data_IF_748186671445
#
_entry.id   IF_748186671445
#
_cell.length_a   1.000
_cell.length_b   1.000
_cell.length_c   1.000
_cell.angle_alpha   90.00
_cell.angle_beta   90.00
_cell.angle_gamma   90.00
#
_symmetry.space_group_name_H-M   'P 1'
#
loop_
_entity.id
_entity.type
_entity.pdbx_description
1 polymer ?
#
# COMPACT_ATOMS: atom_id res chain seq x y z
N UNK A 1 -2.09 15.28 -5.36
CA UNK A 1 -2.53 13.61 -5.64
C UNK A 1 -4.10 14.21 -6.41
N UNK A 2 -5.27 14.86 -6.12
CA UNK A 2 -6.35 14.91 -7.00
C UNK A 2 -6.01 15.70 -8.06
N UNK A 3 -4.93 16.88 -8.22
CA UNK A 3 -4.83 17.86 -9.04
C UNK A 3 -4.10 16.95 -10.32
N UNK A 4 -3.36 16.19 -9.51
CA UNK A 4 -1.95 15.62 -10.67
C UNK A 4 -3.43 13.90 -11.47
N UNK A 5 -3.94 13.11 -11.02
CA UNK A 5 -4.77 12.91 -11.55
C UNK A 5 -5.55 13.15 -12.63
N UNK A 6 -6.37 14.77 -12.36
CA UNK A 6 -6.90 15.06 -13.49
C UNK A 6 -6.05 15.57 -14.49
N UNK A 7 -4.80 16.26 -14.25
CA UNK A 7 -3.91 16.67 -15.20
C UNK A 7 -3.43 15.27 -15.75
N UNK A 8 -3.61 13.73 -15.56
CA UNK A 8 -3.36 12.51 -16.09
C UNK A 8 -4.33 12.40 -16.69
N UNK A 9 -5.46 12.47 -16.70
CA UNK A 9 -6.86 12.15 -17.46
C UNK A 9 -7.32 13.96 -18.37
N UNK A 10 -6.29 14.78 -18.47
CA UNK A 10 -6.41 15.47 -19.78
C UNK A 10 -5.94 15.13 -20.68
N UNK A 11 -6.87 14.74 -21.96
CA UNK A 11 -6.50 14.59 -23.15
C UNK A 11 -6.70 13.24 -23.42
N UNK A 12 -7.42 12.31 -22.54
CA UNK A 12 -7.79 11.14 -22.95
C UNK A 12 -9.16 10.85 -22.58
N UNK A 13 -10.28 10.27 -23.40
CA UNK A 13 -10.89 9.79 -23.83
C UNK A 13 -11.11 8.68 -22.16
N UNK A 14 -12.09 8.84 -21.31
CA UNK A 14 -12.48 8.01 -20.37
C UNK A 14 -13.57 7.49 -19.74
N UNK A 15 -14.16 6.60 -19.61
CA UNK A 15 -15.44 6.04 -19.40
C UNK A 15 -16.02 6.07 -17.41
N UNK A 16 -17.01 6.07 -17.42
CA UNK A 16 -17.44 6.22 -15.79
C UNK A 16 -17.08 4.97 -15.72
N UNK A 17 -17.15 4.26 -14.27
CA UNK A 17 -16.57 2.99 -13.52
C UNK A 17 -15.27 2.94 -13.83
N UNK A 18 -14.21 3.58 -15.00
CA UNK A 18 -13.10 3.23 -15.34
C UNK A 18 -12.86 3.38 -14.14
N UNK A 19 -11.29 2.68 -13.30
CA UNK A 19 -10.10 2.17 -12.66
C UNK A 19 -9.21 2.62 -13.05
N UNK A 20 -8.56 3.80 -12.90
CA UNK A 20 -7.22 4.27 -13.30
C UNK A 20 -6.07 4.08 -11.81
N UNK A 21 -4.86 3.58 -12.61
CA UNK A 21 -3.56 3.61 -11.38
C UNK A 21 -3.00 4.79 -11.70
N UNK A 22 -2.31 5.58 -10.75
CA UNK A 22 -1.54 6.59 -10.41
C UNK A 22 -0.54 6.40 -9.48
N UNK A 23 0.66 5.81 -9.81
CA UNK A 23 1.69 5.22 -8.77
C UNK A 23 1.05 4.15 -8.29
N UNK A 24 0.98 4.30 -6.66
CA UNK A 24 0.40 3.30 -5.85
C UNK A 24 -1.09 3.31 -5.53
N UNK A 25 -1.86 4.17 -6.08
CA UNK A 25 -3.13 4.90 -5.72
C UNK A 25 -3.87 4.29 -7.11
N UNK A 26 -5.21 3.55 -7.00
CA UNK A 26 -6.35 3.79 -7.74
C UNK A 26 -7.58 4.61 -7.25
N UNK A 27 -7.91 5.26 -8.76
CA UNK A 27 -8.58 5.88 -8.84
C UNK A 27 -10.44 5.36 -10.16
N UNK A 28 -11.23 6.04 -8.91
CA UNK A 28 -12.51 5.76 -10.32
C UNK A 28 -13.37 7.05 -10.97
N UNK A 29 -13.09 6.56 -12.06
CA UNK A 29 -13.99 7.64 -12.97
C UNK A 29 -15.38 7.70 -12.17
N UNK A 30 -15.98 8.83 -11.91
CA UNK A 30 -17.28 8.66 -11.09
C UNK A 30 -18.44 9.42 -11.98
N UNK A 31 -18.02 10.20 -12.57
CA UNK A 31 -18.93 10.70 -13.84
C UNK A 31 -17.71 11.14 -14.76
N UNK A 32 -18.28 11.03 -16.19
CA UNK A 32 -16.83 11.58 -17.22
C UNK A 32 -17.57 13.02 -17.32
N UNK A 33 -16.54 13.90 -17.77
CA UNK A 33 -16.70 15.18 -18.18
C UNK A 33 -15.27 15.23 -18.28
N UNK A 34 -15.21 17.23 -18.79
CA UNK A 34 -13.91 17.51 -18.53
C UNK A 34 -14.13 19.04 -17.37
N UNK A 35 -12.96 18.76 -16.45
CA UNK A 35 -12.65 17.47 -16.15
C UNK A 35 -13.77 16.36 -15.71
N UNK A 36 -12.95 15.28 -15.20
CA UNK A 36 -14.07 14.43 -14.73
C UNK A 36 -13.97 14.19 -12.93
N UNK A 37 -15.15 13.65 -12.68
CA UNK A 37 -15.83 13.62 -11.06
C UNK A 37 -14.73 12.42 -11.00
N UNK A 38 -13.19 12.20 -10.04
CA UNK A 38 -12.65 11.05 -9.47
C UNK A 38 -12.81 11.03 -8.12
N UNK A 39 -12.82 9.76 -7.81
CA UNK A 39 -12.74 9.46 -6.56
C UNK A 39 -11.60 8.51 -6.10
N UNK A 40 -10.98 8.52 -5.07
CA UNK A 40 -10.34 7.56 -4.69
C UNK A 40 -10.95 6.46 -3.90
N UNK A 41 -9.57 5.32 -3.50
CA UNK A 41 -10.32 4.39 -2.17
C UNK A 41 -10.07 4.66 -0.74
N UNK A 42 -11.18 4.23 -0.23
CA UNK A 42 -11.76 4.82 0.75
C UNK A 42 -10.55 4.12 1.99
N UNK A 43 -10.00 3.06 2.03
CA UNK A 43 -9.44 2.46 2.64
C UNK A 43 -9.76 1.91 3.70
N UNK A 44 -11.30 1.85 3.30
CA UNK A 44 -11.69 0.96 5.12
C UNK A 44 -12.22 0.04 4.41
N UNK A 45 -12.52 -0.25 3.19
CA UNK A 45 -13.04 -1.75 2.88
C UNK A 45 -13.10 -2.46 1.57
N UNK A 46 -13.36 -3.13 1.08
CA UNK A 46 -12.28 -3.22 -0.42
C UNK A 46 -13.40 -3.19 -1.32
N UNK A 47 -12.82 -2.45 -1.88
CA UNK A 47 -13.51 -1.73 -3.49
C UNK A 47 -14.48 -0.58 -3.61
N UNK A 48 -14.43 0.52 -2.63
CA UNK A 48 -15.10 1.01 -1.27
C UNK A 48 -13.91 2.66 -2.34
N UNK A 49 -14.98 3.56 -2.67
CA UNK A 49 -14.48 4.71 -3.51
C UNK A 49 -15.48 5.74 -3.28
N UNK A 50 -14.39 7.34 -2.77
CA UNK A 50 -14.78 8.29 -2.19
C UNK A 50 -14.00 9.47 -2.68
N UNK A 51 -15.02 10.37 -2.56
CA UNK A 51 -14.60 11.51 -3.19
C UNK A 51 -13.97 12.75 -2.49
N UNK A 52 -13.58 11.88 -0.84
CA UNK A 52 -12.54 12.57 0.08
C UNK A 52 -11.41 11.72 0.04
N UNK A 53 -10.17 12.64 -0.14
CA UNK A 53 -9.01 12.42 -0.71
C UNK A 53 -7.95 12.60 0.40
N UNK A 54 -8.79 12.93 1.55
CA UNK A 54 -7.56 12.89 2.88
C UNK A 54 -6.96 12.16 3.47
N UNK A 55 -7.32 10.51 3.28
CA UNK A 55 -6.60 9.65 3.84
C UNK A 55 -5.85 8.93 2.40
N UNK A 56 -6.01 9.29 1.32
CA UNK A 56 -4.96 8.70 0.38
C UNK A 56 -3.51 9.63 0.21
N UNK A 57 -4.00 11.07 0.30
CA UNK A 57 -3.20 12.30 0.68
C UNK A 57 -2.45 11.79 1.45
N UNK A 58 -2.83 11.41 3.08
CA UNK A 58 -2.39 10.74 4.43
C UNK A 58 -1.14 10.13 3.90
N UNK A 59 -1.68 8.87 3.11
CA UNK A 59 -0.56 8.12 2.75
C UNK A 59 0.70 8.35 2.05
N UNK A 60 0.14 9.04 1.10
CA UNK A 60 0.72 9.35 0.11
C UNK A 60 2.52 10.31 1.08
N UNK A 61 2.12 11.15 1.99
CA UNK A 61 2.52 12.42 2.86
C UNK A 61 3.32 11.24 3.60
N UNK A 62 3.40 10.19 4.08
CA UNK A 62 3.79 9.35 5.34
C UNK A 62 4.75 8.25 4.05
N UNK A 63 4.59 7.70 2.85
CA UNK A 63 5.41 7.14 1.79
C UNK A 63 6.53 8.16 1.72
N UNK A 64 6.05 9.20 1.44
CA UNK A 64 6.90 10.23 1.32
C UNK A 64 8.56 10.61 2.21
N UNK A 65 7.83 10.66 3.18
CA UNK A 65 8.45 11.44 4.64
C UNK A 65 9.42 10.12 4.81
N UNK A 66 9.06 8.71 4.85
CA UNK A 66 9.66 7.38 5.13
C UNK A 66 11.02 7.20 4.15
N UNK A 67 10.58 7.20 2.41
CA UNK A 67 11.25 7.65 1.43
C UNK A 67 12.50 8.48 2.11
N UNK A 68 11.88 9.82 1.87
CA UNK A 68 13.29 10.85 2.86
C UNK A 68 13.73 10.59 4.09
N UNK A 69 13.43 9.86 4.87
CA UNK A 69 13.84 9.36 6.57
C UNK A 69 15.15 8.12 5.81
N UNK A 70 14.63 7.23 4.85
CA UNK A 70 15.56 6.21 4.62
C UNK A 70 16.79 7.15 3.64
N UNK A 71 16.65 8.07 2.95
CA UNK A 71 17.44 8.50 1.97
C UNK A 71 17.26 7.81 0.96
N UNK A 72 16.20 6.92 0.32
CA UNK A 72 15.92 6.29 -0.65
C UNK A 72 15.00 6.75 -1.65
N UNK A 73 15.00 6.00 -2.84
CA UNK A 73 14.64 6.51 -3.96
C UNK A 73 13.36 5.58 -3.71
N UNK A 74 11.92 5.72 -4.11
CA UNK A 74 11.05 4.75 -4.57
C UNK A 74 11.36 3.85 -5.14
N UNK A 75 10.90 2.36 -4.88
CA UNK A 75 10.83 1.25 -5.87
C UNK A 75 9.11 0.81 -5.83
N UNK A 76 8.91 1.35 -6.67
CA UNK A 76 7.69 1.27 -7.42
C UNK A 76 6.89 -0.31 -6.73
N UNK A 77 5.56 -0.30 -6.57
CA UNK A 77 4.48 -1.50 -6.05
C UNK A 77 3.18 -0.85 -6.47
N UNK A 78 2.09 -1.81 -6.75
CA UNK A 78 0.75 -1.29 -6.96
C UNK A 78 0.12 -2.02 -5.36
N UNK A 79 -1.01 -1.86 -5.39
CA UNK A 79 -2.38 -1.82 -4.20
C UNK A 79 -2.61 -3.05 -4.40
N UNK A 80 -2.71 -3.89 -5.90
CA UNK A 80 -3.07 -4.69 -6.44
C UNK A 80 -2.29 -6.26 -6.55
N UNK A 81 -0.59 -6.01 -6.48
CA UNK A 81 0.28 -6.75 -6.13
C UNK A 81 -0.02 -7.20 -4.20
N UNK A 82 0.71 -8.53 -4.22
CA UNK A 82 0.41 -9.16 -2.92
C UNK A 82 1.80 -9.20 -2.09
N UNK A 83 1.50 -9.64 -0.83
CA UNK A 83 2.85 -9.61 -0.02
C UNK A 83 2.40 -11.14 0.44
N UNK A 84 3.30 -12.29 1.05
CA UNK A 84 3.38 -13.19 1.80
C UNK A 84 3.09 -12.74 3.36
N UNK A 85 2.26 -13.56 4.18
CA UNK A 85 2.15 -13.30 5.79
C UNK A 85 2.31 -14.29 6.11
N UNK A 86 3.02 -14.27 7.40
CA UNK A 86 2.78 -15.21 8.64
C UNK A 86 1.30 -15.68 9.52
N UNK A 87 0.82 -16.93 9.41
CA UNK A 87 -0.51 -16.96 9.79
C UNK A 87 -0.50 -16.38 11.24
N UNK A 88 0.49 -16.66 11.73
CA UNK A 88 0.63 -15.90 13.08
C UNK A 88 0.86 -14.52 13.26
N UNK A 89 0.58 -13.76 12.03
CA UNK A 89 0.19 -12.20 12.27
C UNK A 89 -1.03 -11.88 12.16
N UNK A 90 -1.37 -10.74 12.94
CA UNK A 90 -2.23 -9.90 13.24
C UNK A 90 -2.17 -8.49 13.01
N UNK A 91 -3.27 -7.61 12.87
CA UNK A 91 -2.82 -6.83 12.86
C UNK A 91 -2.82 -6.29 14.16
N UNK A 92 -1.92 -4.91 14.46
CA UNK A 92 -1.51 -4.03 15.61
C UNK A 92 -0.43 -5.19 16.32
N UNK A 93 0.11 -6.16 15.76
CA UNK A 93 1.02 -7.18 16.55
C UNK A 93 2.34 -6.57 17.11
N UNK A 94 2.51 -6.50 18.16
CA UNK A 94 3.97 -5.43 18.76
C UNK A 94 5.52 -5.83 18.15
N UNK A 95 5.48 -7.61 17.81
CA UNK A 95 6.70 -7.64 17.26
C UNK A 95 6.34 -8.27 15.62
N UNK A 96 5.81 -7.31 15.05
CA UNK A 96 5.32 -7.69 14.06
C UNK A 96 6.48 -6.83 12.99
N UNK A 97 7.04 -7.54 11.64
CA UNK A 97 8.01 -6.59 11.28
C UNK A 97 7.58 -6.72 9.43
N UNK A 98 8.20 -6.39 8.98
CA UNK A 98 8.00 -5.61 7.36
C UNK A 98 9.38 -6.34 6.79
N UNK A 99 9.73 -7.12 5.79
CA UNK A 99 10.24 -7.39 5.38
C UNK A 99 10.67 -7.29 3.45
N UNK A 100 11.02 -6.85 2.49
CA UNK A 100 11.24 -6.59 1.09
C UNK A 100 12.24 -7.51 0.64
N UNK A 101 11.65 -8.30 -0.06
CA UNK A 101 13.03 -9.11 -1.05
C UNK A 101 12.59 -8.88 -2.19
N UNK A 102 12.92 -9.94 -3.00
CA UNK A 102 13.26 -9.81 -4.68
C UNK A 102 11.75 -10.27 -5.09
N UNK A 103 10.91 -9.69 -6.04
CA UNK A 103 9.62 -10.48 -6.22
C UNK A 103 9.77 -11.72 -7.10
N UNK A 104 9.37 -12.57 -7.07
CA UNK A 104 9.74 -13.58 -7.79
C UNK A 104 8.32 -14.13 -9.58
N UNK A 105 7.29 -12.90 -9.31
CA UNK A 105 6.39 -12.73 -10.44
C UNK A 105 5.69 -11.15 -10.31
N UNK A 106 5.19 -11.31 -11.21
CA UNK A 106 4.32 -9.44 -11.94
C UNK A 106 3.58 -9.17 -10.82
N UNK A 107 2.77 -10.57 -10.09
CA UNK A 107 1.70 -10.32 -9.08
C UNK A 107 2.08 -10.15 -7.41
N UNK A 108 3.56 -10.69 -7.47
CA UNK A 108 4.39 -10.28 -6.12
C UNK A 108 5.36 -8.87 -5.99
N UNK A 109 4.90 -8.45 -4.62
CA UNK A 109 5.10 -7.07 -4.30
C UNK A 109 6.60 -7.39 -3.80
N UNK A 110 6.82 -8.40 -3.38
CA UNK A 110 8.16 -8.98 -2.79
C UNK A 110 7.84 -8.88 -1.01
N UNK A 111 7.36 -8.29 -0.95
CA UNK A 111 6.59 -7.86 0.89
C UNK A 111 6.26 -8.90 1.45
N UNK A 112 7.08 -9.31 2.71
CA UNK A 112 6.70 -10.53 3.66
C UNK A 112 6.50 -9.76 5.15
N UNK A 113 5.04 -10.06 5.65
CA UNK A 113 4.78 -9.66 6.96
C UNK A 113 5.13 -10.82 8.20
N UNK A 114 5.63 -10.51 8.85
CA UNK A 114 6.25 -11.78 10.03
C UNK A 114 5.94 -10.76 11.13
N UNK A 115 6.36 -12.36 12.17
CA UNK A 115 6.17 -12.20 13.59
C UNK A 115 7.99 -12.32 14.18
N UNK A 116 8.36 -11.63 15.29
CA UNK A 116 9.91 -11.67 15.91
C UNK A 116 9.46 -12.86 16.47
N UNK A 117 10.51 -14.20 16.74
CA UNK A 117 10.49 -15.37 17.03
C UNK A 117 9.02 -16.20 16.82
N UNK A 118 8.49 -16.00 15.43
CA UNK A 118 7.58 -17.02 15.04
C UNK A 118 7.37 -18.45 15.40
N UNK A 119 6.32 -18.96 15.99
CA UNK A 119 6.14 -20.14 16.16
C UNK A 119 5.86 -21.19 14.94
N UNK A 120 5.39 -20.16 13.72
CA UNK A 120 4.77 -21.03 12.52
C UNK A 120 6.29 -21.27 12.10
N UNK A 121 6.51 -22.11 11.18
CA UNK A 121 7.64 -22.90 10.19
C UNK A 121 7.26 -21.89 9.05
N UNK A 122 8.79 -21.12 8.87
CA UNK A 122 8.42 -19.92 7.48
C UNK A 122 8.82 -20.55 6.24
N UNK A 123 9.39 -22.02 6.43
CA UNK A 123 9.32 -22.60 5.48
C UNK A 123 8.42 -23.69 4.66
N UNK A 124 7.34 -23.52 5.73
CA UNK A 124 6.11 -24.02 5.23
C UNK A 124 4.92 -23.16 4.66
N UNK A 125 4.57 -23.58 3.21
CA UNK A 125 4.20 -22.90 2.80
C UNK A 125 2.44 -22.73 3.00
N UNK A 126 1.77 -23.61 4.04
CA UNK A 126 0.88 -23.22 4.73
C UNK A 126 0.70 -22.68 5.69
N UNK A 127 1.74 -22.34 6.63
CA UNK A 127 1.83 -21.28 7.62
C UNK A 127 1.86 -19.67 7.33
N UNK A 128 1.97 -19.73 5.59
CA UNK A 128 1.76 -18.73 4.98
C UNK A 128 0.61 -18.30 4.04
N UNK A 129 0.01 -17.02 4.41
CA UNK A 129 -1.24 -16.31 3.34
C UNK A 129 -0.95 -15.22 2.75
N UNK A 130 -1.33 -15.29 1.46
CA UNK A 130 -1.21 -14.37 0.14
C UNK A 130 -2.23 -13.47 0.52
N UNK A 131 -1.98 -12.01 0.83
CA UNK A 131 -2.97 -10.35 0.35
C UNK A 131 -2.81 -9.83 -0.51
N UNK A 132 -3.36 -8.80 -1.14
CA UNK A 132 -2.93 -7.75 -1.84
C UNK A 132 -2.77 -7.14 -0.60
N UNK A 133 -2.00 -6.06 -1.00
CA UNK A 133 -1.25 -4.81 -0.10
C UNK A 133 -2.32 -3.35 0.31
N UNK A 134 -3.39 -3.50 -0.78
CA UNK A 134 -4.87 -2.79 -0.73
C UNK A 134 -5.68 -3.28 1.36
N UNK A 135 -5.64 -4.74 0.92
CA UNK A 135 -6.26 -5.40 1.76
C UNK A 135 -5.55 -5.79 3.26
N UNK A 136 -4.12 -5.59 3.03
CA UNK A 136 -3.30 -5.30 4.38
C UNK A 136 -3.52 -3.75 4.54
N UNK A 137 -3.48 -2.99 4.06
CA UNK A 137 -3.27 -1.88 4.50
C UNK A 137 -4.54 -1.41 5.18
N UNK A 138 -6.06 -1.81 4.41
CA UNK A 138 -7.06 -2.38 5.15
C UNK A 138 -7.30 -2.06 6.71
N UNK A 139 -6.50 -3.45 6.89
CA UNK A 139 -6.41 -3.81 8.11
C UNK A 139 -5.61 -3.33 8.80
N UNK A 140 -4.44 -3.26 8.53
CA UNK A 140 -3.12 -2.57 9.42
C UNK A 140 -2.54 -1.52 8.62
N UNK A 141 -2.81 -0.39 9.06
CA UNK A 141 -2.30 0.99 8.71
C UNK A 141 -0.90 1.29 8.72
N UNK A 142 -0.69 0.71 10.11
CA UNK A 142 0.84 0.97 10.26
C UNK A 142 1.76 0.40 8.82
N UNK A 143 1.11 -0.14 7.74
CA UNK A 143 2.04 -0.62 6.86
C UNK A 143 2.06 0.33 5.74
N UNK A 144 1.04 0.92 5.57
CA UNK A 144 1.08 1.72 4.48
C UNK A 144 1.87 2.36 3.93
N UNK A 145 3.22 3.18 4.87
CA UNK A 145 3.96 4.10 4.45
C UNK A 145 5.38 3.60 4.12
N UNK A 146 4.94 2.21 4.35
CA UNK A 146 6.88 1.46 3.96
C UNK A 146 6.73 0.84 2.41
N UNK A 147 5.14 0.69 2.05
CA UNK A 147 5.09 -0.20 0.71
C UNK A 147 6.27 0.60 -0.46
N UNK A 148 7.12 1.58 -0.60
CA UNK A 148 8.12 1.90 -1.77
C UNK A 148 9.04 1.88 -1.62
N UNK A 149 9.38 1.54 -0.25
CA UNK A 149 10.88 1.17 0.45
C UNK A 149 11.46 0.13 -1.10
N UNK A 150 12.82 0.19 -1.03
CA UNK A 150 13.75 -0.67 -1.88
C UNK A 150 13.94 -1.99 -1.21
N UNK A 151 13.61 -3.32 -2.12
CA UNK A 151 13.95 -4.69 -1.70
C UNK A 151 15.41 -4.57 -1.19
N UNK A 152 15.47 -5.68 -0.19
CA UNK A 152 16.61 -5.84 1.13
C UNK A 152 16.24 -4.50 1.99
N UNK A 153 15.10 -4.74 2.31
CA UNK A 153 14.68 -3.78 3.54
C UNK A 153 13.86 -4.13 4.70
N UNK A 154 14.16 -4.39 6.18
CA UNK A 154 13.31 -4.56 6.58
C UNK A 154 13.24 -3.42 8.23
N UNK A 155 12.05 -3.56 8.30
CA UNK A 155 11.49 -2.55 9.01
C UNK A 155 10.90 -3.10 10.23
N UNK A 156 10.84 -3.49 11.51
CA UNK A 156 10.11 -3.87 12.83
C UNK A 156 8.78 -2.90 13.20
N UNK A 157 7.58 -3.19 12.76
CA UNK A 157 6.60 -2.77 13.35
C UNK A 157 6.14 -2.41 14.78
N UNK A 158 7.28 -2.08 15.03
CA UNK A 158 7.01 -1.44 16.93
C UNK A 158 5.94 0.02 16.92
N UNK A 159 4.92 0.26 17.70
CA UNK A 159 4.37 0.87 17.92
C UNK A 159 5.15 2.58 18.13
N UNK A 160 5.07 3.00 16.83
CA UNK A 160 5.57 4.39 16.79
C UNK A 160 4.82 5.65 17.79
N UNK A 161 4.62 5.04 18.84
CA UNK A 161 4.46 6.23 20.15
C UNK A 161 5.73 7.15 19.85
N UNK A 162 6.15 8.26 19.05
CA UNK A 162 7.35 8.90 18.81
C UNK A 162 7.82 8.81 17.90
N UNK A 163 7.67 9.43 16.78
CA UNK A 163 8.47 10.68 15.85
C UNK A 163 8.04 11.88 16.35
N UNK A 164 8.71 12.55 17.86
CA UNK A 164 8.06 14.11 18.37
C UNK A 164 9.74 14.30 18.39
N UNK A 165 9.62 15.24 17.67
CA UNK A 165 10.78 16.61 17.64
C UNK A 165 12.76 16.04 17.97
#
# INVERSE_FOLDING_TARGET
>A
MKSDIEAYLAGRQHREGETVQLGWFVFRIAEAGSPPRIESLDFRQMASFTDDFQMAEKIAASQTEVLRSFGVSECPCTLQQTALISVSYTPGHPDAFLQRQQSTDANDSGWYIGILDDPADMDDVETLSRRSLYELTIHDMRLAPFWLLPVQTTIPLRDHTSFQR
#
